data_IF_551334566756
#
_entry.id   IF_551334566756
#
_cell.length_a   1.000
_cell.length_b   1.000
_cell.length_c   1.000
_cell.angle_alpha   90.00
_cell.angle_beta   90.00
_cell.angle_gamma   90.00
#
_symmetry.space_group_name_H-M   'P 1'
#
loop_
_entity.id
_entity.type
_entity.pdbx_description
1 polymer ?
#
# COMPACT_ATOMS: atom_id res chain seq x y z
N UNK A 1 -9.17 37.88 46.88
CA UNK A 1 -8.18 37.26 46.11
C UNK A 1 -8.49 36.09 44.58
N UNK A 2 -8.22 36.32 43.34
CA UNK A 2 -8.82 35.07 42.68
C UNK A 2 -7.31 34.75 41.89
N UNK A 3 -7.21 33.38 42.14
CA UNK A 3 -6.50 32.72 41.11
C UNK A 3 -6.85 32.35 40.19
N UNK A 4 -5.88 33.14 39.30
CA UNK A 4 -6.03 32.82 38.04
C UNK A 4 -5.30 31.02 38.03
N UNK A 5 -6.22 30.36 37.38
CA UNK A 5 -5.10 28.92 37.27
C UNK A 5 -4.88 29.45 35.43
N UNK A 6 -3.51 29.48 35.26
CA UNK A 6 -2.74 29.06 33.65
C UNK A 6 -2.94 27.85 33.89
N UNK A 7 -4.07 27.47 32.54
CA UNK A 7 -4.12 26.18 31.65
C UNK A 7 -2.55 26.53 30.88
N UNK A 8 -1.70 25.00 30.84
CA UNK A 8 -0.64 25.01 29.89
C UNK A 8 -1.07 24.87 28.41
N UNK A 9 -0.66 25.59 27.50
CA UNK A 9 -0.63 25.67 26.40
C UNK A 9 0.33 24.06 25.91
N UNK A 10 -0.59 23.05 25.74
CA UNK A 10 0.27 22.12 25.24
C UNK A 10 0.88 22.10 23.44
N UNK A 11 2.21 22.48 23.05
CA UNK A 11 2.75 23.05 22.00
C UNK A 11 2.63 21.55 21.42
N UNK A 12 1.45 21.57 20.63
CA UNK A 12 1.02 20.01 19.15
C UNK A 12 2.14 20.13 18.65
N UNK A 13 3.47 19.51 18.58
CA UNK A 13 4.60 19.91 17.37
C UNK A 13 4.08 19.09 16.56
N UNK A 14 3.98 19.98 15.27
CA UNK A 14 3.77 19.74 14.27
C UNK A 14 4.43 18.66 13.20
N UNK A 15 4.09 17.64 13.95
CA UNK A 15 4.71 16.44 12.80
C UNK A 15 5.31 16.45 11.61
N UNK A 16 6.32 16.76 11.05
CA UNK A 16 6.37 16.66 9.72
C UNK A 16 5.99 15.51 8.55
N UNK A 17 5.92 15.91 7.53
CA UNK A 17 6.28 14.83 6.39
C UNK A 17 7.65 14.00 6.31
N UNK A 18 8.02 12.60 6.53
CA UNK A 18 9.47 12.00 6.29
C UNK A 18 9.33 11.43 5.11
N UNK A 19 10.22 11.35 4.41
CA UNK A 19 10.70 10.20 3.26
C UNK A 19 11.88 10.34 3.07
N UNK A 20 12.40 8.97 2.66
CA UNK A 20 14.17 8.17 2.45
C UNK A 20 13.51 7.34 1.36
N UNK A 21 14.50 7.17 0.63
CA UNK A 21 14.71 6.43 -0.94
C UNK A 21 15.83 6.06 -0.46
N UNK A 22 16.50 5.02 -0.45
CA UNK A 22 17.23 4.05 -0.20
C UNK A 22 17.22 2.51 -1.54
N UNK A 23 18.80 2.25 -1.67
CA UNK A 23 19.31 0.60 -1.91
C UNK A 23 18.72 -0.11 -0.96
N UNK A 24 18.45 -1.19 -0.94
CA UNK A 24 18.04 -2.19 -0.36
C UNK A 24 18.86 -2.65 0.84
N UNK A 25 19.35 -2.66 2.19
CA UNK A 25 20.17 -2.42 2.73
C UNK A 25 20.72 -4.56 3.10
N UNK A 26 21.85 -5.32 3.14
CA UNK A 26 22.18 -5.70 3.19
C UNK A 26 20.93 -6.87 3.77
N UNK A 27 21.13 -6.75 4.80
CA UNK A 27 19.76 -7.51 6.01
C UNK A 27 18.57 -8.02 4.93
N UNK A 28 17.91 -7.01 4.75
CA UNK A 28 16.82 -6.70 3.74
C UNK A 28 16.88 -7.36 2.79
N UNK A 29 17.88 -7.10 1.88
CA UNK A 29 17.59 -8.17 0.93
C UNK A 29 18.19 -9.78 1.02
N UNK A 30 18.57 -10.07 1.76
CA UNK A 30 18.85 -11.33 1.95
C UNK A 30 17.69 -12.03 2.54
N UNK A 31 16.54 -11.41 3.32
CA UNK A 31 15.26 -11.69 3.49
C UNK A 31 14.46 -11.72 1.85
N UNK A 32 14.50 -11.02 1.46
CA UNK A 32 13.83 -10.76 0.20
C UNK A 32 14.14 -11.78 -0.84
N UNK A 33 15.11 -12.04 -1.00
CA UNK A 33 15.92 -13.49 -1.38
C UNK A 33 15.29 -14.59 -1.21
N UNK A 34 15.25 -14.60 0.08
CA UNK A 34 14.87 -16.15 0.48
C UNK A 34 13.15 -16.40 0.25
N UNK A 35 12.82 -14.86 0.47
CA UNK A 35 10.90 -15.16 0.38
C UNK A 35 9.80 -14.68 -0.24
N UNK A 36 10.60 -13.51 -1.21
CA UNK A 36 9.73 -12.05 -1.44
C UNK A 36 10.26 -12.23 -3.02
N UNK A 37 11.85 -12.93 -3.18
CA UNK A 37 12.09 -12.62 -4.74
C UNK A 37 12.37 -14.20 -4.93
N UNK A 38 12.81 -14.46 -6.50
CA UNK A 38 13.35 -15.76 -6.78
C UNK A 38 14.08 -16.21 -8.06
N UNK A 39 14.69 -16.73 -8.81
CA UNK A 39 15.37 -16.43 -10.14
C UNK A 39 14.16 -16.90 -10.52
N UNK A 40 14.73 -15.68 -11.81
CA UNK A 40 13.45 -15.68 -12.80
C UNK A 40 12.80 -14.60 -12.38
N UNK A 41 12.78 -13.97 -11.55
CA UNK A 41 12.16 -12.94 -11.00
C UNK A 41 12.55 -11.54 -12.36
N UNK A 42 10.57 -11.15 -12.58
CA UNK A 42 11.29 -9.69 -14.18
C UNK A 42 12.26 -8.47 -13.66
N UNK A 43 12.33 -8.41 -12.19
CA UNK A 43 13.67 -7.50 -12.06
C UNK A 43 14.38 -7.99 -10.68
N UNK A 44 16.04 -7.55 -10.99
CA UNK A 44 16.59 -7.93 -9.98
C UNK A 44 17.20 -7.45 -8.59
N UNK A 45 17.36 -7.79 -7.47
CA UNK A 45 16.98 -6.58 -6.44
C UNK A 45 17.68 -5.14 -6.34
N UNK A 46 18.71 -5.46 -7.37
CA UNK A 46 19.61 -4.10 -7.68
C UNK A 46 18.98 -2.96 -7.96
N UNK A 47 17.47 -3.35 -8.82
CA UNK A 47 16.68 -2.61 -9.48
C UNK A 47 15.76 -2.14 -8.20
N UNK A 48 15.65 -2.39 -6.83
CA UNK A 48 14.59 -2.39 -5.93
C UNK A 48 15.20 -1.36 -4.51
N UNK A 49 14.33 -0.59 -4.62
CA UNK A 49 14.56 0.52 -3.42
C UNK A 49 13.68 0.88 -1.99
N UNK A 50 14.32 0.22 -1.15
CA UNK A 50 13.68 0.66 -0.12
C UNK A 50 13.14 1.95 -0.07
N UNK A 51 11.46 2.16 0.31
CA UNK A 51 10.65 3.40 0.48
C UNK A 51 10.43 3.32 2.03
N UNK A 52 10.70 4.72 2.58
CA UNK A 52 10.46 4.86 3.99
C UNK A 52 9.79 5.76 4.35
N UNK A 53 8.44 6.67 4.93
CA UNK A 53 7.40 6.96 4.65
C UNK A 53 6.92 7.76 5.81
N UNK A 54 6.26 8.74 6.18
CA UNK A 54 5.69 9.47 7.30
C UNK A 54 4.49 9.02 6.91
N UNK A 55 3.01 8.43 7.75
CA UNK A 55 1.77 8.00 7.26
C UNK A 55 0.84 8.69 8.57
N UNK A 56 -0.35 8.64 8.14
CA UNK A 56 -1.21 8.55 9.39
C UNK A 56 -2.02 7.20 9.49
N UNK A 57 -2.22 6.95 10.99
CA UNK A 57 -2.64 5.68 11.40
C UNK A 57 -4.06 5.42 11.45
N UNK A 58 -4.83 4.71 11.64
CA UNK A 58 -6.15 4.96 11.95
C UNK A 58 -6.05 5.28 13.49
N UNK A 59 -5.28 5.39 14.28
CA UNK A 59 -5.20 5.84 15.53
C UNK A 59 -5.01 7.05 15.95
N UNK A 60 -5.06 7.91 14.65
CA UNK A 60 -4.60 9.59 14.56
C UNK A 60 -3.77 9.75 14.62
N UNK A 61 -2.56 9.15 14.73
CA UNK A 61 -1.09 9.50 14.96
C UNK A 61 -0.72 9.15 13.53
N UNK A 62 0.83 9.62 13.58
CA UNK A 62 1.77 9.27 12.25
C UNK A 62 2.46 8.32 13.14
N UNK A 63 2.86 7.53 12.03
CA UNK A 63 4.01 6.40 11.87
C UNK A 63 4.41 6.49 10.65
N UNK A 64 5.83 5.69 10.82
CA UNK A 64 7.22 5.35 9.63
C UNK A 64 6.16 3.61 8.84
N UNK A 65 6.18 3.94 7.71
CA UNK A 65 5.36 2.64 7.09
C UNK A 65 7.11 2.62 5.88
N UNK A 66 6.94 1.46 5.04
CA UNK A 66 8.21 0.67 4.77
C UNK A 66 7.26 -0.45 3.24
N UNK A 67 8.04 0.27 2.25
CA UNK A 67 7.74 -0.63 1.01
C UNK A 67 8.72 -0.48 0.31
N UNK A 68 8.54 -1.67 -0.64
CA UNK A 68 9.86 -2.24 -1.62
C UNK A 68 9.11 -1.58 -3.22
N UNK A 69 10.32 -1.15 -3.92
CA UNK A 69 9.30 -0.19 -4.70
C UNK A 69 10.56 -0.51 -5.95
N UNK A 70 10.04 -0.53 -7.07
CA UNK A 70 11.48 -0.41 -8.68
C UNK A 70 12.32 1.13 -8.24
N UNK A 71 12.76 0.96 -8.23
CA UNK A 71 13.62 2.42 -8.67
C UNK A 71 13.49 4.33 -9.47
N UNK A 72 12.64 3.16 -10.18
CA UNK A 72 12.17 4.56 -11.51
C UNK A 72 11.15 4.79 -10.86
N UNK A 73 9.93 4.55 -9.58
CA UNK A 73 8.95 4.52 -9.35
C UNK A 73 9.22 5.48 -8.23
N UNK A 74 9.93 4.61 -7.08
CA UNK A 74 10.25 5.13 -5.84
C UNK A 74 10.60 6.33 -5.23
N UNK A 75 10.94 7.40 -5.89
CA UNK A 75 10.56 9.20 -5.81
C UNK A 75 9.31 9.42 -6.14
N UNK A 76 9.11 8.92 -7.20
CA UNK A 76 7.42 9.21 -7.71
C UNK A 76 6.29 9.47 -6.66
N UNK A 77 6.54 7.71 -6.28
CA UNK A 77 5.72 7.51 -5.10
C UNK A 77 6.14 7.99 -4.07
N UNK A 78 7.14 8.35 -3.16
CA UNK A 78 7.12 8.90 -2.30
C UNK A 78 6.37 10.58 -2.03
N UNK A 79 6.14 11.35 -3.29
CA UNK A 79 5.46 12.62 -3.34
C UNK A 79 4.05 12.35 -3.48
N UNK A 80 3.61 10.81 -4.17
CA UNK A 80 2.40 10.28 -3.77
C UNK A 80 1.99 10.16 -2.25
N UNK A 81 2.90 9.81 -1.21
CA UNK A 81 2.90 9.66 0.08
C UNK A 81 2.49 11.06 0.78
N UNK A 82 3.33 11.78 0.26
CA UNK A 82 3.21 13.25 0.68
C UNK A 82 2.27 13.48 1.06
N UNK A 83 1.22 13.68 -0.58
CA UNK A 83 0.30 14.11 -0.81
C UNK A 83 -0.95 13.03 0.23
N UNK A 84 -0.84 11.91 0.52
CA UNK A 84 -1.58 11.07 1.45
C UNK A 84 -1.72 11.06 2.67
N UNK A 85 -0.29 12.04 3.09
CA UNK A 85 -0.26 12.52 4.64
C UNK A 85 -0.98 13.63 4.92
N UNK A 86 -0.65 14.80 3.62
CA UNK A 86 -1.40 15.65 4.17
C UNK A 86 -2.75 15.63 3.94
N UNK A 87 -3.53 14.84 3.04
CA UNK A 87 -4.91 14.33 3.22
C UNK A 87 -5.48 13.68 4.40
N UNK A 88 -4.59 13.58 5.53
CA UNK A 88 -4.31 12.93 6.62
C UNK A 88 -5.19 11.22 6.34
N UNK A 89 -5.03 10.40 4.97
CA UNK A 89 -5.67 9.37 4.50
C UNK A 89 -4.42 8.21 5.52
N UNK A 90 -5.63 7.61 6.12
CA UNK A 90 -5.24 6.50 7.55
C UNK A 90 -4.41 5.49 6.49
N UNK A 91 -3.94 4.74 7.28
CA UNK A 91 -3.29 3.45 6.69
C UNK A 91 -2.81 2.82 7.65
N UNK A 92 -3.39 1.51 7.90
CA UNK A 92 -3.75 0.63 9.01
C UNK A 92 -2.34 0.21 9.25
N UNK A 93 -1.39 -0.63 8.78
CA UNK A 93 -0.32 -1.30 8.67
C UNK A 93 0.43 -1.22 7.31
N UNK A 94 1.96 -0.68 7.42
CA UNK A 94 2.82 -0.21 6.11
C UNK A 94 4.01 -0.60 6.28
N UNK A 95 4.31 -2.25 6.41
CA UNK A 95 5.46 -2.61 7.39
C UNK A 95 5.80 -3.72 6.41
N UNK A 96 7.56 -3.99 6.39
CA UNK A 96 7.80 -5.17 5.60
C UNK A 96 6.97 -6.11 6.13
N UNK A 97 7.07 -7.54 5.44
CA UNK A 97 6.56 -8.74 5.75
C UNK A 97 7.42 -9.44 6.83
N UNK A 98 8.72 -8.94 6.58
CA UNK A 98 9.72 -9.79 7.85
C UNK A 98 10.08 -8.79 9.20
N UNK A 99 9.01 -7.74 9.24
CA UNK A 99 9.05 -6.77 10.34
C UNK A 99 7.59 -7.73 10.98
N UNK A 100 7.12 -8.93 10.75
CA UNK A 100 5.90 -9.34 11.47
C UNK A 100 6.47 -10.93 11.92
N UNK A 101 7.59 -10.89 11.70
CA UNK A 101 8.57 -12.33 12.15
C UNK A 101 8.58 -13.43 11.02
N UNK A 102 9.22 -14.25 11.72
CA UNK A 102 9.94 -15.72 10.54
C UNK A 102 8.92 -16.03 10.17
N UNK A 103 7.86 -16.00 10.60
CA UNK A 103 6.32 -17.51 9.84
C UNK A 103 5.33 -16.47 9.39
N UNK A 104 5.59 -15.24 8.46
CA UNK A 104 4.28 -14.50 7.88
C UNK A 104 2.96 -14.30 9.44
N UNK A 105 3.82 -14.04 9.85
CA UNK A 105 3.10 -13.13 11.22
C UNK A 105 2.47 -11.57 10.85
N UNK A 106 1.72 -11.59 9.84
CA UNK A 106 0.61 -10.45 9.54
C UNK A 106 -0.04 -10.16 10.67
N UNK A 107 -0.33 -9.12 10.81
CA UNK A 107 -0.97 -8.47 11.62
C UNK A 107 -2.81 -9.29 11.95
N UNK A 108 -3.02 -9.80 12.45
CA UNK A 108 -4.70 -10.41 12.61
C UNK A 108 -5.28 -10.01 11.87
N UNK A 109 -5.38 -9.09 11.34
CA UNK A 109 -6.31 -8.22 10.52
C UNK A 109 -6.11 -8.51 9.42
N UNK A 110 -5.31 -9.22 8.56
CA UNK A 110 -4.26 -9.00 7.53
C UNK A 110 -4.19 -7.77 6.59
N UNK A 111 -4.88 -6.51 7.26
CA UNK A 111 -4.61 -5.65 6.66
C UNK A 111 -3.17 -4.55 6.32
N UNK A 112 -3.01 -5.57 5.66
CA UNK A 112 -1.19 -4.74 5.35
C UNK A 112 -1.33 -4.04 3.82
N UNK A 113 -0.88 -2.92 4.07
CA UNK A 113 -0.39 -1.70 2.60
C UNK A 113 0.84 -2.36 1.94
N UNK A 114 0.90 -2.70 0.98
CA UNK A 114 2.28 -3.39 0.46
C UNK A 114 2.49 -3.25 -1.00
N UNK A 115 3.76 -3.81 -1.72
CA UNK A 115 3.87 -3.73 -2.87
C UNK A 115 4.95 -4.38 -3.34
N UNK A 116 5.95 -4.90 -3.04
CA UNK A 116 7.06 -5.58 -4.52
C UNK A 116 6.50 -7.20 -3.28
N UNK A 117 6.09 -8.42 -4.44
CA UNK A 117 5.72 -9.33 -4.42
C UNK A 117 6.44 -10.12 -5.60
N UNK A 118 7.16 -11.43 -5.75
CA UNK A 118 7.59 -11.72 -6.91
C UNK A 118 6.62 -12.52 -7.02
N UNK A 119 5.76 -12.85 -7.81
CA UNK A 119 4.54 -13.52 -8.51
C UNK A 119 4.16 -13.09 -9.60
N UNK A 120 3.53 -14.68 -10.29
CA UNK A 120 2.86 -14.37 -11.31
C UNK A 120 1.10 -13.23 -11.41
N UNK A 121 0.97 -12.96 -12.51
CA UNK A 121 -0.38 -12.07 -12.63
C UNK A 121 -2.36 -13.42 -12.34
N UNK A 122 -2.52 -12.70 -11.33
CA UNK A 122 -3.72 -13.99 -10.84
C UNK A 122 -4.89 -13.28 -11.76
N UNK A 123 -5.56 -14.59 -12.54
CA UNK A 123 -6.28 -14.45 -13.87
C UNK A 123 -7.47 -14.23 -13.19
N UNK A 124 -8.29 -13.47 -14.27
CA UNK A 124 -9.65 -12.80 -13.40
C UNK A 124 -10.52 -13.96 -13.18
N UNK A 125 -10.79 -14.07 -12.23
CA UNK A 125 -12.01 -15.08 -11.47
C UNK A 125 -13.24 -15.48 -12.32
N UNK A 126 -13.60 -14.55 -13.43
CA UNK A 126 -15.11 -14.20 -14.14
C UNK A 126 -14.80 -14.98 -15.33
N UNK A 127 -13.07 -14.88 -16.36
CA UNK A 127 -13.11 -15.44 -17.31
C UNK A 127 -12.71 -17.05 -17.25
N UNK A 128 -11.90 -16.91 -15.57
CA UNK A 128 -10.98 -18.16 -15.92
C UNK A 128 -9.48 -17.97 -16.49
N UNK A 129 -9.02 -19.05 -17.05
CA UNK A 129 -8.16 -19.18 -17.86
C UNK A 129 -6.63 -19.16 -17.02
N UNK A 130 -5.13 -19.25 -17.68
CA UNK A 130 -3.92 -19.27 -17.14
C UNK A 130 -3.17 -17.96 -17.43
N UNK A 131 -3.07 -17.19 -16.60
CA UNK A 131 -1.70 -16.08 -17.13
C UNK A 131 -0.35 -16.97 -16.94
N UNK A 132 0.21 -17.98 -16.69
CA UNK A 132 1.37 -18.82 -16.94
C UNK A 132 2.38 -17.78 -17.61
N UNK A 133 3.52 -17.11 -17.26
CA UNK A 133 4.56 -16.79 -17.82
C UNK A 133 3.91 -15.39 -18.18
N UNK A 134 3.26 -14.75 -17.56
CA UNK A 134 2.49 -13.21 -17.36
C UNK A 134 3.26 -12.83 -15.48
N UNK A 135 3.94 -11.41 -15.43
CA UNK A 135 4.25 -11.44 -14.02
C UNK A 135 3.12 -10.12 -14.03
N UNK A 136 3.14 -10.02 -12.31
CA UNK A 136 2.21 -9.06 -11.49
C UNK A 136 3.16 -8.02 -12.28
N UNK A 137 2.23 -5.98 -11.85
CA UNK A 137 3.18 -4.97 -11.88
C UNK A 137 3.57 -5.03 -9.91
N UNK A 138 2.77 -5.97 -9.61
CA UNK A 138 4.04 -6.01 -7.95
C UNK A 138 5.10 -6.68 -8.32
N UNK A 139 5.42 -8.12 -8.63
CA UNK A 139 6.75 -8.54 -9.25
C UNK A 139 7.40 -7.48 -9.89
N UNK A 140 7.00 -6.74 -10.76
CA UNK A 140 8.05 -5.22 -11.37
C UNK A 140 8.50 -3.97 -9.69
N UNK A 141 7.72 -4.40 -8.88
CA UNK A 141 7.88 -3.48 -7.93
C UNK A 141 6.63 -1.75 -8.86
N UNK A 142 5.98 -2.06 -9.38
CA UNK A 142 5.51 -1.20 -10.15
C UNK A 142 3.99 -1.17 -9.61
N UNK A 143 3.48 -1.77 -8.46
CA UNK A 143 2.15 -1.67 -7.93
C UNK A 143 2.17 -1.48 -6.02
N UNK A 144 0.83 -0.85 -5.59
CA UNK A 144 0.80 -1.16 -4.64
C UNK A 144 -0.31 -0.99 -4.04
N UNK A 145 -0.96 -2.20 -2.72
CA UNK A 145 -2.07 -2.13 -2.25
C UNK A 145 -2.09 -1.50 -1.35
N UNK A 146 -3.15 -0.51 -0.66
CA UNK A 146 -3.44 0.45 0.34
C UNK A 146 -5.00 -0.29 0.67
N UNK A 147 -4.55 -0.65 2.43
CA UNK A 147 -5.59 -1.16 3.03
C UNK A 147 -6.72 -2.09 2.48
N UNK A 148 -5.50 -3.28 2.60
CA UNK A 148 -6.60 -4.35 1.69
C UNK A 148 -8.14 -4.74 2.47
N UNK A 149 -8.31 -4.72 3.62
CA UNK A 149 -9.86 -5.08 4.06
C UNK A 149 -10.51 -3.99 3.47
N UNK A 150 -10.33 -2.87 4.16
CA UNK A 150 -11.03 -1.24 3.21
C UNK A 150 -11.62 -1.14 1.80
N UNK A 151 -10.34 -1.90 0.90
CA UNK A 151 -10.04 -2.04 -0.11
C UNK A 151 -10.18 -3.53 -0.78
N UNK A 152 -11.29 -3.93 -0.92
CA UNK A 152 -10.35 -5.19 -1.01
C UNK A 152 -10.74 -5.34 -2.78
N UNK A 153 -10.33 -6.21 -2.98
CA UNK A 153 -10.46 -7.17 -4.36
C UNK A 153 -12.25 -7.77 -4.26
N UNK A 154 -12.57 -7.45 -5.29
CA UNK A 154 -14.04 -7.91 -5.93
C UNK A 154 -13.93 -8.92 -7.24
N UNK A 155 -13.60 -10.11 -6.93
CA UNK A 155 -13.37 -10.91 -7.93
C UNK A 155 -15.07 -11.59 -7.93
N UNK A 156 -15.24 -10.90 -9.40
CA UNK A 156 -16.79 -11.03 -9.62
C UNK A 156 -18.28 -10.60 -9.22
N UNK A 157 -17.89 -10.11 -8.45
CA UNK A 157 -18.69 -9.00 -7.87
C UNK A 157 -18.50 -9.86 -6.14
N UNK A 158 -17.70 -10.69 -5.81
CA UNK A 158 -17.42 -11.09 -4.78
C UNK A 158 -16.22 -10.93 -4.16
N UNK A 159 -16.67 -10.36 -2.03
CA UNK A 159 -15.02 -10.21 -2.09
C UNK A 159 -14.87 -11.60 -1.24
N UNK A 160 -14.02 -12.45 -1.08
CA UNK A 160 -13.26 -13.38 -0.06
C UNK A 160 -13.49 -13.12 1.60
N UNK A 161 -13.04 -12.19 2.08
CA UNK A 161 -12.83 -11.40 3.63
C UNK A 161 -14.43 -10.99 3.62
N UNK A 162 -15.19 -11.58 5.01
CA UNK A 162 -15.85 -11.27 5.29
C UNK A 162 -15.76 -9.58 6.13
N UNK A 163 -14.82 -9.83 6.72
CA UNK A 163 -14.41 -7.96 7.01
C UNK A 163 -14.45 -7.01 5.98
N UNK A 164 -13.93 -7.49 4.65
CA UNK A 164 -14.06 -6.60 3.66
C UNK A 164 -15.96 -5.88 3.15
N UNK A 165 -16.64 -7.06 3.67
CA UNK A 165 -17.99 -6.86 2.91
C UNK A 165 -18.56 -5.19 3.29
N UNK A 166 -18.53 -4.64 3.91
CA UNK A 166 -18.80 -3.50 4.56
C UNK A 166 -18.41 -1.99 3.71
N UNK A 167 -17.13 -2.35 2.91
CA UNK A 167 -16.08 -1.58 2.09
C UNK A 167 -16.36 -2.17 0.70
N UNK A 168 -17.54 -2.47 0.62
CA UNK A 168 -17.52 -3.04 -1.14
C UNK A 168 -18.72 -2.01 -1.51
N UNK A 169 -19.41 -1.02 -0.79
CA UNK A 169 -20.12 0.24 -1.43
C UNK A 169 -19.51 1.16 -1.67
N UNK A 170 -19.05 1.57 -2.12
CA UNK A 170 -18.36 2.80 -2.46
C UNK A 170 -18.92 3.83 -2.98
N UNK A 171 -20.50 4.02 -2.74
CA UNK A 171 -21.25 5.47 -2.24
C UNK A 171 -21.20 5.62 -1.14
N UNK A 172 -20.68 4.84 -0.19
CA UNK A 172 -20.35 5.22 1.10
C UNK A 172 -19.42 5.37 1.97
N UNK A 173 -18.72 6.42 1.75
CA UNK A 173 -16.61 6.21 1.91
C UNK A 173 -16.75 6.39 3.87
N UNK A 174 -16.25 5.34 3.89
CA UNK A 174 -15.57 4.90 5.22
C UNK A 174 -14.42 5.62 5.77
N UNK A 175 -13.57 5.69 6.70
CA UNK A 175 -12.37 5.64 7.40
C UNK A 175 -11.27 4.08 6.34
N UNK A 176 -10.21 5.22 5.89
CA UNK A 176 -9.12 4.17 4.97
C UNK A 176 -9.57 3.34 3.75
N UNK A 177 -10.55 4.21 3.09
CA UNK A 177 -11.35 3.51 1.97
C UNK A 177 -10.67 4.66 0.51
N UNK A 178 -9.88 4.23 -0.05
CA UNK A 178 -9.57 4.63 -1.29
C UNK A 178 -10.68 6.01 -1.53
N UNK A 179 -10.48 7.41 -1.27
CA UNK A 179 -11.32 8.13 -2.04
C UNK A 179 -11.36 8.56 -3.72
N UNK A 180 -11.67 9.91 -4.28
CA UNK A 180 -11.27 10.38 -5.13
C UNK A 180 -9.75 11.20 -5.09
N UNK A 181 -9.70 11.97 -4.13
CA UNK A 181 -8.35 12.74 -3.73
C UNK A 181 -7.26 11.94 -3.59
N UNK A 182 -7.57 10.38 -2.99
CA UNK A 182 -6.13 9.57 -2.89
C UNK A 182 -5.66 8.71 -4.68
N UNK A 183 -6.91 8.64 -5.44
CA UNK A 183 -7.24 8.41 -6.71
C UNK A 183 -6.20 9.46 -7.48
N UNK A 184 -6.44 10.59 -7.47
CA UNK A 184 -5.50 11.92 -8.19
C UNK A 184 -4.15 12.06 -7.14
N UNK A 185 -4.16 11.53 -6.25
CA UNK A 185 -2.88 11.19 -5.90
C UNK A 185 -1.77 10.66 -6.68
N UNK A 186 -2.21 9.42 -6.91
CA UNK A 186 -2.16 8.58 -7.84
C UNK A 186 -1.82 8.65 -9.29
N UNK A 187 -2.52 9.08 -10.14
CA UNK A 187 -2.82 9.79 -11.19
C UNK A 187 -1.84 10.58 -11.39
N UNK A 188 -1.65 11.70 -10.75
CA UNK A 188 -0.54 12.75 -10.56
C UNK A 188 0.96 12.38 -11.15
N UNK A 189 1.86 10.52 -11.36
CA UNK A 189 2.74 9.75 -11.50
C UNK A 189 2.35 9.41 -12.53
N UNK A 190 1.05 9.03 -13.17
CA UNK A 190 0.38 8.01 -14.60
C UNK A 190 0.04 6.82 -14.18
N UNK A 191 -0.05 6.94 -12.61
CA UNK A 191 -0.59 5.66 -12.12
C UNK A 191 -2.01 5.18 -12.23
N UNK A 192 -2.65 4.14 -12.76
CA UNK A 192 -4.19 3.52 -12.93
C UNK A 192 -4.41 2.75 -11.65
N UNK A 193 -6.07 3.07 -11.25
CA UNK A 193 -6.65 2.15 -10.27
C UNK A 193 -7.01 1.11 -10.48
N UNK A 194 -6.78 0.47 -10.17
CA UNK A 194 -8.16 -1.40 -9.70
C UNK A 194 -9.84 -0.71 -9.61
N UNK A 195 -9.79 -0.12 -9.12
CA UNK A 195 -11.31 0.20 -8.64
C UNK A 195 -12.07 1.10 -10.08
N UNK A 196 -11.32 1.37 -11.53
CA UNK A 196 -11.90 2.06 -13.05
C UNK A 196 -11.87 0.56 -13.59
N UNK A 197 -11.52 -0.26 -13.45
CA UNK A 197 -11.43 -1.73 -14.36
C UNK A 197 -12.66 -1.86 -14.58
N UNK A 198 -13.01 -2.74 -15.66
CA UNK A 198 -14.43 -2.52 -16.66
C UNK A 198 -15.09 -4.23 -15.53
N UNK A 199 -16.29 -4.05 -15.67
CA UNK A 199 -16.95 -5.61 -15.60
C UNK A 199 -17.16 -5.45 -13.81
N UNK A 200 -17.48 -6.93 -13.25
CA UNK A 200 -17.69 -7.19 -11.90
C UNK A 200 -16.65 -7.14 -11.50
N UNK A 201 -14.99 -7.42 -11.75
CA UNK A 201 -14.10 -7.54 -10.96
C UNK A 201 -13.21 -6.39 -10.70
N UNK A 202 -13.39 -5.99 -9.58
CA UNK A 202 -12.85 -4.92 -8.98
C UNK A 202 -11.20 -4.74 -8.31
N UNK A 203 -10.27 -4.08 -7.84
CA UNK A 203 -9.29 -4.06 -7.51
C UNK A 203 -8.79 -3.05 -6.01
N UNK A 204 -9.74 -2.42 -5.16
CA UNK A 204 -9.96 -1.11 -4.76
C UNK A 204 -8.64 -0.39 -3.93
N UNK A 205 -7.50 -1.87 -4.01
CA UNK A 205 -6.30 -1.42 -2.86
C UNK A 205 -5.39 -0.84 -4.18
N UNK A 206 -5.48 -2.01 -5.13
CA UNK A 206 -4.26 -1.50 -6.08
C UNK A 206 -4.32 -0.72 -7.07
N UNK A 207 -3.40 0.00 -7.05
CA UNK A 207 -2.61 0.88 -7.66
C UNK A 207 -0.95 0.32 -8.47
N UNK A 208 -1.31 0.61 -9.93
CA UNK A 208 0.01 0.56 -10.87
C UNK A 208 0.29 0.92 -12.29
N UNK A 209 1.24 1.31 -12.58
CA UNK A 209 1.78 1.47 -13.64
C UNK A 209 0.99 1.18 -14.72
N UNK A 210 0.46 0.44 -14.89
CA UNK A 210 -0.24 -0.04 -16.17
C UNK A 210 -2.22 0.28 -15.46
N UNK A 211 -2.33 0.62 -14.33
CA UNK A 211 -3.73 0.66 -14.12
C UNK A 211 -4.10 -0.93 -13.74
N UNK A 212 -3.37 -1.77 -13.83
CA UNK A 212 -3.97 -3.55 -14.05
C UNK A 212 -2.99 -4.18 -12.94
#
# INVERSE_FOLDING_TARGET
MLRLLALPLALVALQSYEATVKPLPAPLRATLDARFWQPGCPVPLSQLRLVTVSHWGFDGKVHTGQLVVNRDVARPLAKVFRRLYDLRFPIRHMRLAHAYGPRRAYPDDGDVSGSFVCREAVPSPCTGGSRSGSWSNHAYGHAIDLNPVENPYVGCGRVHDPASAPFVNRSRLRKGMVTPAVVRAFRSIGWGWGGDWSGATKDYMHFSTTGH
#
